data_IF_291620390444
#
_entry.id   IF_291620390444
#
_cell.length_a   1.000
_cell.length_b   1.000
_cell.length_c   1.000
_cell.angle_alpha   90.00
_cell.angle_beta   90.00
_cell.angle_gamma   90.00
#
_symmetry.space_group_name_H-M   'P 1'
#
loop_
_entity.id
_entity.type
_entity.pdbx_description
1 polymer ?
#
# COMPACT_ATOMS: atom_id res chain seq x y z
N UNK A 1 -57.80 54.18 -46.84
CA UNK A 1 -56.38 53.38 -47.42
C UNK A 1 -56.10 52.97 -45.97
N UNK A 2 -55.40 51.45 -45.76
CA UNK A 2 -54.80 50.98 -44.67
C UNK A 2 -53.24 51.12 -44.83
N UNK A 3 -52.93 51.47 -43.82
CA UNK A 3 -51.05 51.45 -43.99
C UNK A 3 -50.66 50.12 -42.83
N UNK A 4 -50.56 49.37 -43.46
CA UNK A 4 -50.14 48.23 -42.76
C UNK A 4 -48.66 48.00 -42.15
N UNK A 5 -48.65 47.95 -40.42
CA UNK A 5 -47.43 47.74 -39.70
C UNK A 5 -46.75 46.93 -40.26
N UNK A 6 -45.23 46.73 -40.54
CA UNK A 6 -44.39 45.54 -40.60
C UNK A 6 -44.08 45.17 -39.26
N UNK A 7 -45.10 44.62 -38.65
CA UNK A 7 -44.41 43.52 -37.15
C UNK A 7 -43.78 42.34 -37.33
N UNK A 8 -41.93 43.39 -37.35
CA UNK A 8 -40.83 42.39 -37.30
C UNK A 8 -41.73 41.08 -36.13
N UNK A 9 -41.13 39.84 -36.69
CA UNK A 9 -42.13 38.61 -36.22
C UNK A 9 -40.46 38.51 -35.56
N UNK A 10 -40.06 38.98 -34.57
CA UNK A 10 -39.09 38.25 -33.24
C UNK A 10 -39.93 36.85 -32.91
N UNK A 11 -39.45 36.20 -34.07
CA UNK A 11 -39.36 34.64 -33.63
C UNK A 11 -38.08 34.36 -32.26
N UNK A 12 -38.51 34.94 -30.98
CA UNK A 12 -37.92 34.12 -30.15
C UNK A 12 -38.18 33.04 -30.06
N UNK A 13 -36.86 32.39 -30.42
CA UNK A 13 -36.64 30.93 -30.41
C UNK A 13 -36.79 30.34 -29.02
N UNK A 14 -38.03 29.94 -28.54
CA UNK A 14 -38.12 29.67 -27.00
C UNK A 14 -37.97 28.44 -26.96
N UNK A 15 -37.80 27.30 -27.84
CA UNK A 15 -36.97 25.92 -28.01
C UNK A 15 -35.83 26.46 -27.43
N UNK A 16 -35.07 27.26 -27.56
CA UNK A 16 -33.36 27.15 -26.98
C UNK A 16 -33.63 27.81 -24.91
N UNK A 17 -34.95 28.35 -24.69
CA UNK A 17 -35.05 28.61 -23.05
C UNK A 17 -35.89 27.08 -22.47
N UNK A 18 -36.49 26.44 -23.42
CA UNK A 18 -37.38 24.96 -22.79
C UNK A 18 -36.49 23.82 -22.64
N UNK A 19 -35.32 23.92 -23.65
CA UNK A 19 -34.46 23.08 -23.67
C UNK A 19 -32.97 23.31 -22.18
N UNK A 20 -33.31 24.15 -21.68
CA UNK A 20 -32.24 24.54 -20.74
C UNK A 20 -31.86 23.96 -19.78
N UNK A 21 -33.36 23.63 -18.73
CA UNK A 21 -33.05 22.95 -17.76
C UNK A 21 -32.97 21.66 -17.88
N UNK A 22 -33.01 21.20 -18.95
CA UNK A 22 -32.86 19.46 -19.76
C UNK A 22 -30.93 19.44 -19.62
N UNK A 23 -30.65 20.33 -20.38
CA UNK A 23 -29.29 20.69 -20.70
C UNK A 23 -28.23 20.84 -19.44
N UNK A 24 -28.96 21.16 -17.93
CA UNK A 24 -28.59 21.48 -16.96
C UNK A 24 -28.41 20.33 -16.30
N UNK A 25 -29.33 19.06 -16.35
CA UNK A 25 -29.71 17.98 -15.53
C UNK A 25 -28.80 16.74 -16.31
N UNK A 26 -28.54 16.76 -17.58
CA UNK A 26 -27.63 16.34 -18.31
C UNK A 26 -26.25 16.58 -18.08
N UNK A 27 -26.20 17.29 -18.11
CA UNK A 27 -24.85 17.70 -17.42
C UNK A 27 -24.21 17.64 -15.98
N UNK A 28 -25.22 18.14 -15.13
CA UNK A 28 -25.19 17.37 -13.93
C UNK A 28 -24.99 15.73 -13.33
N UNK A 29 -25.51 15.30 -14.30
CA UNK A 29 -25.25 13.56 -14.19
C UNK A 29 -24.19 13.52 -14.68
N UNK A 30 -23.93 14.04 -15.80
CA UNK A 30 -22.27 13.71 -16.26
C UNK A 30 -21.59 13.92 -15.75
N UNK A 31 -21.38 15.39 -14.52
CA UNK A 31 -20.42 15.71 -13.89
C UNK A 31 -20.19 14.89 -12.09
N UNK A 32 -21.46 14.35 -12.28
CA UNK A 32 -21.58 13.45 -11.44
C UNK A 32 -20.85 11.84 -11.27
N UNK A 33 -20.97 11.47 -12.37
CA UNK A 33 -20.43 10.29 -12.79
C UNK A 33 -18.81 10.20 -13.02
N UNK A 34 -18.67 11.65 -13.39
CA UNK A 34 -17.12 11.97 -13.86
C UNK A 34 -16.72 12.35 -12.66
N UNK A 35 -17.01 13.04 -11.80
CA UNK A 35 -16.58 12.90 -10.01
C UNK A 35 -16.49 11.70 -9.50
N UNK A 36 -17.14 11.19 -9.80
CA UNK A 36 -17.45 9.63 -8.72
C UNK A 36 -16.46 8.54 -9.21
N UNK A 37 -16.04 8.54 -10.95
CA UNK A 37 -14.82 8.17 -11.65
C UNK A 37 -13.54 8.83 -10.88
N UNK A 38 -13.18 9.78 -10.74
CA UNK A 38 -12.38 10.39 -10.38
C UNK A 38 -12.12 10.16 -9.23
N UNK A 39 -12.93 10.14 -8.06
CA UNK A 39 -12.95 9.86 -6.82
C UNK A 39 -12.22 8.69 -6.88
N UNK A 40 -13.10 7.46 -7.16
CA UNK A 40 -12.05 5.94 -7.23
C UNK A 40 -10.70 6.19 -7.83
N UNK A 41 -10.67 6.81 -8.85
CA UNK A 41 -9.12 6.59 -9.75
C UNK A 41 -8.19 6.98 -8.42
N UNK A 42 -8.49 8.68 -8.24
CA UNK A 42 -7.44 9.03 -6.97
C UNK A 42 -7.23 8.52 -5.51
N UNK A 43 -8.38 8.04 -5.26
CA UNK A 43 -8.31 6.63 -4.69
C UNK A 43 -7.50 5.29 -4.45
N UNK A 44 -7.59 4.61 -5.86
CA UNK A 44 -6.41 3.62 -6.24
C UNK A 44 -5.09 4.25 -6.50
N UNK A 45 -5.38 5.13 -7.02
CA UNK A 45 -3.78 5.85 -7.34
C UNK A 45 -2.79 5.93 -5.72
N UNK A 46 -3.70 6.80 -4.82
CA UNK A 46 -2.94 6.67 -3.57
C UNK A 46 -2.87 5.62 -3.14
N UNK A 47 -3.80 4.28 -3.20
CA UNK A 47 -3.43 2.95 -2.24
C UNK A 47 -2.32 2.52 -2.92
N UNK A 48 -1.90 2.74 -4.23
CA UNK A 48 -0.57 2.37 -4.96
C UNK A 48 0.47 3.20 -4.98
N UNK A 49 0.37 4.41 -4.35
CA UNK A 49 1.71 5.10 -3.91
C UNK A 49 2.52 4.63 -2.39
N UNK A 50 0.97 4.42 -1.47
CA UNK A 50 1.19 3.79 0.01
C UNK A 50 2.05 2.55 -0.12
N UNK A 51 1.41 1.57 -0.88
CA UNK A 51 1.93 0.24 -1.33
C UNK A 51 3.41 0.38 -1.95
N UNK A 52 3.47 1.03 -2.90
CA UNK A 52 4.85 1.68 -3.59
C UNK A 52 6.05 1.86 -2.50
N UNK A 53 5.92 2.91 -1.84
CA UNK A 53 6.29 2.88 -0.79
C UNK A 53 6.83 2.18 0.06
N UNK A 54 6.20 1.54 1.20
CA UNK A 54 6.00 0.20 1.32
C UNK A 54 6.92 -0.55 1.23
N UNK A 55 6.58 -0.99 -0.07
CA UNK A 55 7.31 -2.11 -0.79
C UNK A 55 8.55 -1.79 -1.15
N UNK A 56 9.14 -0.50 -1.35
CA UNK A 56 10.68 0.11 -1.26
C UNK A 56 11.40 -0.04 0.15
N UNK A 57 10.73 0.18 0.93
CA UNK A 57 11.50 0.29 2.10
C UNK A 57 11.31 -1.17 2.77
N UNK A 58 10.22 -2.42 2.30
CA UNK A 58 10.73 -3.30 2.40
C UNK A 58 11.78 -4.19 1.92
N UNK A 59 12.03 -3.76 0.61
CA UNK A 59 13.13 -3.81 0.12
C UNK A 59 14.14 -3.75 0.19
N UNK A 60 14.60 -2.62 0.59
CA UNK A 60 15.68 -2.01 1.27
C UNK A 60 16.19 -2.84 2.63
N UNK A 61 15.28 -3.11 3.73
CA UNK A 61 15.40 -3.55 4.62
C UNK A 61 15.67 -5.25 4.71
N UNK A 62 15.02 -5.74 3.43
CA UNK A 62 15.58 -6.91 2.69
C UNK A 62 17.11 -7.08 2.31
N UNK A 63 17.36 -6.43 1.26
CA UNK A 63 18.28 -5.71 0.89
C UNK A 63 19.43 -5.73 1.85
N UNK A 64 19.09 -5.19 2.93
CA UNK A 64 20.07 -5.14 4.07
C UNK A 64 19.85 -6.31 4.87
N UNK A 65 19.22 -6.90 5.29
CA UNK A 65 18.65 -7.93 6.41
C UNK A 65 19.88 -9.53 5.15
N UNK A 66 19.71 -9.21 4.00
CA UNK A 66 20.57 -10.23 2.72
C UNK A 66 21.87 -10.01 3.49
N UNK A 67 22.43 -8.40 3.34
CA UNK A 67 23.96 -8.23 3.09
C UNK A 67 24.31 -8.90 4.83
N UNK A 68 23.57 -8.45 6.18
CA UNK A 68 24.62 -8.80 7.23
C UNK A 68 24.00 -10.37 7.39
N UNK A 69 22.99 -11.33 6.51
CA UNK A 69 22.78 -12.71 6.54
C UNK A 69 24.30 -13.14 5.88
N UNK A 70 24.85 -12.24 4.79
CA UNK A 70 26.13 -12.51 3.81
C UNK A 70 27.52 -12.48 5.01
N UNK A 71 27.20 -11.41 6.02
CA UNK A 71 28.04 -11.04 6.91
C UNK A 71 28.48 -12.18 8.04
N UNK A 72 27.37 -12.67 8.13
CA UNK A 72 27.40 -13.91 9.28
C UNK A 72 27.52 -13.55 10.82
N UNK A 73 27.42 -14.48 11.50
CA UNK A 73 27.08 -14.18 13.05
C UNK A 73 27.64 -13.04 13.54
N UNK A 74 26.26 -12.26 14.36
CA UNK A 74 26.80 -11.08 15.24
C UNK A 74 27.09 -10.06 14.44
N UNK A 75 26.52 -9.86 13.17
CA UNK A 75 26.77 -8.56 11.87
C UNK A 75 24.79 -8.07 12.73
N UNK A 76 24.93 -6.41 12.92
CA UNK A 76 23.79 -6.10 12.99
C UNK A 76 23.68 -4.44 12.72
N UNK A 77 22.06 -4.14 12.66
CA UNK A 77 22.37 -2.80 12.10
C UNK A 77 20.81 -2.47 12.84
N UNK A 78 20.89 -1.16 12.86
CA UNK A 78 19.66 -0.24 13.17
C UNK A 78 19.23 0.69 11.97
N UNK A 79 17.94 0.28 11.64
CA UNK A 79 16.69 1.68 10.64
C UNK A 79 15.45 1.71 11.05
N UNK A 80 15.37 2.73 10.48
CA UNK A 80 14.01 3.18 10.30
C UNK A 80 13.04 2.77 8.99
N UNK A 81 11.68 2.43 9.41
CA UNK A 81 10.71 1.55 8.91
C UNK A 81 9.33 2.68 9.13
N UNK A 82 8.77 3.15 7.85
CA UNK A 82 7.70 3.66 7.52
C UNK A 82 6.14 3.08 7.40
N UNK A 83 5.68 2.25 7.77
CA UNK A 83 4.51 1.59 7.98
C UNK A 83 3.40 2.00 7.47
N UNK A 84 2.41 2.65 6.68
CA UNK A 84 1.36 3.51 6.56
C UNK A 84 0.45 2.88 7.27
N UNK A 85 -0.94 3.41 7.13
CA UNK A 85 -1.67 3.51 8.07
C UNK A 85 -2.64 2.51 7.29
N UNK A 86 -3.30 1.29 8.06
CA UNK A 86 -4.02 -0.54 7.33
C UNK A 86 -2.76 -1.16 6.80
N UNK A 87 -1.80 -1.03 6.62
CA UNK A 87 -0.51 -1.94 6.55
C UNK A 87 -0.14 -2.87 7.76
N UNK A 88 0.38 -4.03 7.50
CA UNK A 88 0.95 -4.66 8.67
C UNK A 88 1.85 -5.61 7.59
N UNK A 89 3.57 -5.53 8.34
CA UNK A 89 4.45 -6.25 7.48
C UNK A 89 4.41 -7.41 8.48
N UNK A 90 4.72 -8.95 7.99
CA UNK A 90 4.89 -9.99 8.80
C UNK A 90 6.54 -10.46 8.16
N UNK A 91 7.31 -10.72 8.70
CA UNK A 91 8.89 -11.25 8.49
C UNK A 91 8.99 -12.88 8.94
N UNK A 92 9.64 -13.67 8.03
CA UNK A 92 10.05 -15.24 8.42
C UNK A 92 8.35 -15.99 8.79
N UNK A 93 7.39 -15.64 7.76
CA UNK A 93 6.58 -16.27 7.56
C UNK A 93 5.50 -16.32 5.87
N UNK A 94 5.11 -17.17 5.46
CA UNK A 94 3.67 -17.17 4.72
C UNK A 94 2.13 -16.64 5.64
N UNK A 95 1.53 -15.89 4.48
CA UNK A 95 0.36 -15.57 4.95
C UNK A 95 -0.61 -16.66 5.70
N UNK A 96 -1.23 -16.89 6.93
CA UNK A 96 -1.46 -17.93 7.59
C UNK A 96 -0.87 -19.20 8.12
N UNK A 97 0.39 -19.09 7.46
CA UNK A 97 1.69 -20.03 8.01
C UNK A 97 2.90 -20.04 9.45
N UNK A 98 2.37 -18.62 9.64
CA UNK A 98 2.87 -18.03 11.03
C UNK A 98 3.56 -19.55 12.23
N UNK A 99 2.78 -20.00 12.36
CA UNK A 99 2.71 -21.27 13.19
C UNK A 99 3.66 -22.13 12.80
N UNK A 100 3.95 -22.09 10.90
CA UNK A 100 4.91 -23.39 10.52
C UNK A 100 6.43 -22.43 10.12
N UNK A 101 6.52 -21.42 11.23
CA UNK A 101 7.62 -21.36 11.70
C UNK A 101 8.79 -22.18 12.47
N UNK A 102 10.21 -22.38 11.73
CA UNK A 102 11.09 -21.57 10.98
C UNK A 102 10.83 -22.01 9.51
N UNK A 103 9.84 -23.20 8.64
CA UNK A 103 10.16 -24.06 7.76
C UNK A 103 9.88 -22.68 6.67
N UNK A 104 9.33 -22.07 6.97
CA UNK A 104 8.96 -20.35 5.84
C UNK A 104 9.34 -18.85 5.90
N UNK A 105 10.68 -19.32 6.93
CA UNK A 105 11.37 -18.10 7.74
C UNK A 105 12.04 -17.25 6.52
N UNK A 106 12.49 -18.01 5.03
CA UNK A 106 12.92 -17.27 4.06
C UNK A 106 12.14 -16.18 3.40
N UNK A 107 10.67 -16.17 3.90
CA UNK A 107 9.64 -15.73 3.17
C UNK A 107 8.98 -14.41 4.09
N UNK A 108 8.73 -13.17 3.66
CA UNK A 108 8.11 -12.09 4.14
C UNK A 108 6.88 -12.04 3.32
N UNK A 109 5.55 -10.91 3.68
CA UNK A 109 4.76 -10.47 3.74
C UNK A 109 4.07 -8.95 3.99
N UNK A 110 3.58 -8.34 3.02
CA UNK A 110 2.65 -7.33 3.81
C UNK A 110 1.02 -7.52 3.38
N UNK A 111 0.40 -6.97 3.92
CA UNK A 111 -1.01 -7.13 4.31
C UNK A 111 -1.51 -5.88 3.99
N UNK A 112 -2.29 -5.64 2.97
CA UNK A 112 -3.20 -3.90 3.50
C UNK A 112 -4.62 -4.65 2.63
N UNK A 113 -5.63 -3.81 3.79
CA UNK A 113 -6.85 -4.44 3.26
C UNK A 113 -7.30 -5.74 2.93
N UNK A 114 -6.58 -7.08 4.17
CA UNK A 114 -6.92 -8.38 3.48
C UNK A 114 -6.60 -8.93 2.12
N UNK A 115 -5.11 -7.99 1.40
CA UNK A 115 -4.71 -8.51 0.29
C UNK A 115 -3.20 -8.53 0.98
N UNK A 116 -3.00 -9.81 -0.04
CA UNK A 116 -1.26 -9.69 0.75
C UNK A 116 -0.45 -10.04 -0.69
N UNK A 117 0.65 -9.33 0.18
CA UNK A 117 1.67 -9.43 -1.46
C UNK A 117 3.20 -10.21 -0.29
N UNK A 118 3.40 -11.35 -0.49
CA UNK A 118 4.29 -12.10 -0.40
C UNK A 118 5.68 -11.93 -1.09
N UNK A 119 6.77 -11.86 -0.81
CA UNK A 119 8.12 -11.83 -1.37
C UNK A 119 9.29 -13.24 -0.47
N UNK A 120 10.04 -13.62 -1.10
CA UNK A 120 11.25 -14.60 -0.52
C UNK A 120 12.40 -13.23 -0.60
N UNK A 121 13.18 -14.09 0.79
CA UNK A 121 14.41 -13.33 0.93
C UNK A 121 15.97 -14.37 0.89
N UNK A 122 16.75 -14.44 0.26
CA UNK A 122 17.99 -15.04 0.78
C UNK A 122 18.30 -14.89 2.11
N UNK A 123 17.68 -13.89 3.44
CA UNK A 123 18.36 -14.16 4.60
C UNK A 123 16.73 -15.04 5.32
N UNK A 124 16.58 -16.09 6.35
CA UNK A 124 15.44 -16.36 7.23
C UNK A 124 15.19 -15.16 8.53
N UNK A 125 14.33 -14.78 8.34
CA UNK A 125 14.04 -14.24 9.53
C UNK A 125 13.33 -14.42 10.48
N UNK A 126 13.44 -14.20 12.44
CA UNK A 126 13.02 -14.25 13.30
C UNK A 126 12.71 -12.97 13.91
N UNK A 127 11.53 -13.21 14.72
CA UNK A 127 11.71 -12.62 15.83
C UNK A 127 12.79 -12.16 17.16
N UNK A 128 12.98 -11.09 17.65
CA UNK A 128 13.98 -10.85 18.71
C UNK A 128 14.13 -12.25 19.42
N UNK A 129 12.88 -13.08 19.83
CA UNK A 129 13.82 -14.37 20.65
C UNK A 129 13.37 -15.41 20.37
N UNK A 130 13.94 -15.52 19.18
CA UNK A 130 14.41 -16.69 18.06
C UNK A 130 13.27 -17.84 18.15
N UNK A 131 11.85 -17.81 18.17
CA UNK A 131 10.53 -18.36 18.67
C UNK A 131 9.80 -18.11 17.86
N UNK A 132 10.08 -17.36 16.99
CA UNK A 132 8.70 -17.13 15.69
C UNK A 132 9.13 -15.79 15.21
N UNK A 133 7.98 -15.14 14.12
CA UNK A 133 7.83 -14.52 13.51
C UNK A 133 7.68 -13.09 14.12
N UNK A 134 8.84 -11.98 13.68
CA UNK A 134 8.06 -10.56 13.44
C UNK A 134 7.25 -9.89 12.75
N UNK A 135 6.38 -9.14 13.57
CA UNK A 135 5.28 -8.51 13.18
C UNK A 135 5.76 -6.73 13.39
N UNK A 136 4.99 -6.03 12.64
CA UNK A 136 5.43 -4.85 12.34
C UNK A 136 3.87 -4.43 12.02
N UNK A 137 3.16 -3.53 12.68
CA UNK A 137 1.87 -2.55 12.30
C UNK A 137 1.97 -1.60 11.54
N UNK A 138 1.14 -0.03 12.11
CA UNK A 138 0.99 0.69 11.24
C UNK A 138 1.67 1.54 12.16
N UNK A 139 2.87 2.46 11.34
CA UNK A 139 3.35 3.58 12.37
C UNK A 139 5.24 3.71 11.74
N UNK A 140 5.87 4.51 12.82
CA UNK A 140 7.12 4.41 12.62
C UNK A 140 7.98 3.89 13.62
N UNK A 141 8.43 2.46 12.75
CA UNK A 141 8.99 1.79 13.53
C UNK A 141 10.71 1.86 13.56
N UNK A 142 11.71 1.42 14.46
CA UNK A 142 13.04 1.43 14.58
C UNK A 142 13.21 0.58 14.83
N UNK A 143 13.71 -0.47 13.82
CA UNK A 143 13.92 -1.72 13.94
C UNK A 143 15.62 -2.04 13.87
N UNK A 144 16.00 -2.95 14.82
CA UNK A 144 17.19 -3.73 15.14
C UNK A 144 16.96 -5.13 14.50
N UNK A 145 18.53 -4.82 13.56
CA UNK A 145 18.65 -6.62 13.03
C UNK A 145 19.88 -7.08 13.44
N UNK A 146 19.95 -8.35 13.38
CA UNK A 146 20.66 -8.99 14.22
C UNK A 146 21.15 -10.40 13.51
N UNK A 147 22.19 -10.56 13.28
CA UNK A 147 22.11 -12.03 12.60
C UNK A 147 22.69 -13.27 14.27
N UNK A 148 21.99 -13.94 14.23
CA UNK A 148 22.19 -15.15 15.11
C UNK A 148 22.22 -16.48 14.85
N UNK A 149 23.25 -17.99 14.78
CA UNK A 149 23.02 -18.48 14.91
C UNK A 149 22.20 -19.21 15.71
N UNK A 150 21.53 -20.53 15.34
CA UNK A 150 20.03 -20.96 16.46
C UNK A 150 21.15 -22.06 16.46
N UNK A 151 21.53 -22.24 17.89
CA UNK A 151 22.63 -23.40 18.33
C UNK A 151 21.76 -25.30 18.31
N UNK A 152 20.51 -25.00 17.82
CA UNK A 152 20.02 -26.35 18.24
C UNK A 152 20.06 -26.47 16.50
N UNK A 153 19.72 -25.88 15.81
CA UNK A 153 19.44 -25.80 13.89
C UNK A 153 20.99 -26.01 13.36
N UNK A 154 21.93 -25.04 13.96
CA UNK A 154 22.65 -24.47 13.09
C UNK A 154 22.54 -23.36 12.16
N UNK A 155 20.99 -22.90 11.95
CA UNK A 155 21.12 -21.90 11.07
C UNK A 155 20.69 -20.83 11.48
N UNK A 156 21.41 -20.14 10.40
CA UNK A 156 22.06 -18.58 10.59
C UNK A 156 20.25 -18.03 10.62
N UNK A 157 19.63 -16.70 11.31
CA UNK A 157 18.36 -16.18 11.54
C UNK A 157 18.73 -15.13 11.55
N UNK A 158 18.41 -13.88 10.39
CA UNK A 158 18.26 -12.43 10.94
C UNK A 158 17.28 -12.35 12.21
N UNK A 159 17.59 -11.92 13.69
CA UNK A 159 16.36 -11.15 13.89
C UNK A 159 16.00 -10.09 13.91
N UNK A 160 14.86 -9.67 14.03
CA UNK A 160 14.53 -8.78 13.50
C UNK A 160 13.40 -8.01 14.52
N UNK A 161 13.57 -7.05 15.36
CA UNK A 161 12.38 -6.42 16.26
C UNK A 161 12.99 -4.98 16.28
N UNK A 162 12.09 -4.55 17.25
CA UNK A 162 11.64 -2.88 17.51
C UNK A 162 12.25 -2.56 19.06
N UNK A 163 13.56 -1.75 18.53
CA UNK A 163 13.73 -0.89 20.17
C UNK A 163 13.31 0.06 20.81
N UNK A 164 12.24 -0.49 21.99
CA UNK A 164 11.71 0.54 22.61
C UNK A 164 12.96 1.94 23.22
#
# INVERSE_FOLDING_TARGET
>A
MRSSVNLHFLAADTTAAVSLPMRFVVASILLMVTMALLATAASGFLTHMKMSGLESQMSRMDATASILYAGGPGSNLTMEIDIPSGCTVVMGSMPGSEAAWPYDAKNYFMEYEGKHTVRESRAAYSNGSMDGVSFFGSGTHRVFMETTVDPSTGVLFVRVYELK
#
